data_IF_616723292730
#
_entry.id   IF_616723292730
#
_cell.length_a   1.000
_cell.length_b   1.000
_cell.length_c   1.000
_cell.angle_alpha   90.00
_cell.angle_beta   90.00
_cell.angle_gamma   90.00
#
_symmetry.space_group_name_H-M   'P 1'
#
loop_
_entity.id
_entity.type
_entity.pdbx_description
1 polymer ?
#
# COMPACT_ATOMS: atom_id res chain seq x y z
N UNK A 1 2.42 54.30 53.15
CA UNK A 1 1.62 53.92 52.54
C UNK A 1 1.81 52.71 51.38
N UNK A 2 3.06 52.61 51.43
CA UNK A 2 3.40 51.66 50.68
C UNK A 2 3.82 50.46 51.09
N UNK A 3 3.80 49.71 52.17
CA UNK A 3 4.16 48.55 52.97
C UNK A 3 2.92 47.46 53.50
N UNK A 4 1.42 48.04 53.49
CA UNK A 4 0.21 47.65 53.42
C UNK A 4 -0.36 46.45 52.53
N UNK A 5 0.12 46.75 50.82
CA UNK A 5 -0.69 46.17 49.59
C UNK A 5 0.28 44.65 49.50
N UNK A 6 1.42 44.38 49.93
CA UNK A 6 2.46 43.18 49.72
C UNK A 6 1.30 42.01 50.64
N UNK A 7 1.09 42.33 52.02
CA UNK A 7 0.34 41.52 52.42
C UNK A 7 -0.63 41.12 52.18
N UNK A 8 -1.60 41.74 51.30
CA UNK A 8 -3.19 41.58 50.74
C UNK A 8 -2.90 41.13 49.80
N UNK A 9 -2.11 41.07 48.57
CA UNK A 9 -1.81 40.13 47.42
C UNK A 9 -1.55 38.81 47.86
N UNK A 10 -1.16 38.25 48.81
CA UNK A 10 -0.30 37.26 49.28
C UNK A 10 -1.64 36.24 49.69
N UNK A 11 -2.84 36.74 50.60
CA UNK A 11 -3.37 36.36 51.02
C UNK A 11 -4.68 35.57 50.17
N UNK A 12 -5.26 36.98 48.57
CA UNK A 12 -6.00 36.05 47.87
C UNK A 12 -5.49 35.55 46.84
N UNK A 13 -3.98 35.83 46.78
CA UNK A 13 -3.28 34.15 45.74
C UNK A 13 -3.38 32.68 46.69
N UNK A 14 -3.21 33.07 48.18
CA UNK A 14 -3.45 31.69 48.47
C UNK A 14 -5.07 31.05 48.69
N UNK A 15 -6.11 31.85 48.64
CA UNK A 15 -7.73 31.64 48.37
C UNK A 15 -8.04 31.13 46.94
N UNK A 16 -7.09 32.02 46.25
CA UNK A 16 -7.60 31.28 44.54
C UNK A 16 -6.91 29.41 44.17
N UNK A 17 -5.71 29.73 45.11
CA UNK A 17 -5.25 28.55 45.02
C UNK A 17 -5.62 27.18 46.55
N UNK A 18 -6.52 27.93 47.02
CA UNK A 18 -7.53 26.30 47.93
C UNK A 18 -8.71 26.41 47.03
N UNK A 19 -9.39 27.29 46.29
CA UNK A 19 -10.07 27.13 45.37
C UNK A 19 -10.43 26.02 44.41
N UNK A 20 -9.31 25.63 44.40
CA UNK A 20 -8.92 24.38 43.06
C UNK A 20 -8.86 22.94 43.59
N UNK A 21 -9.00 22.86 44.84
CA UNK A 21 -9.26 21.40 45.16
C UNK A 21 -10.51 21.64 45.03
N UNK A 22 -10.69 20.58 43.70
CA UNK A 22 -11.66 19.86 43.16
C UNK A 22 -12.09 18.54 44.47
N UNK A 23 -13.15 18.34 44.83
CA UNK A 23 -12.72 17.32 46.14
C UNK A 23 -12.97 15.80 45.41
N UNK A 24 -12.27 14.91 45.82
CA UNK A 24 -12.08 13.84 44.85
C UNK A 24 -13.64 13.52 45.18
N UNK A 25 -14.90 13.32 44.75
CA UNK A 25 -15.40 12.13 45.20
C UNK A 25 -15.08 10.94 44.88
N UNK A 26 -15.50 9.69 45.98
CA UNK A 26 -14.99 8.75 46.06
C UNK A 26 -16.46 7.80 45.59
N UNK A 27 -15.32 7.16 44.39
CA UNK A 27 -16.25 6.27 43.17
C UNK A 27 -17.29 5.82 44.45
N UNK A 28 -18.49 4.78 44.04
CA UNK A 28 -19.36 4.14 44.46
C UNK A 28 -19.01 2.65 43.44
N UNK A 29 -18.96 1.71 44.51
CA UNK A 29 -18.29 0.68 44.59
C UNK A 29 -20.16 -0.32 43.57
N UNK A 30 -19.78 -1.04 43.08
CA UNK A 30 -21.06 -1.49 42.40
C UNK A 30 -20.71 -2.94 42.06
N UNK A 31 -21.44 -3.99 43.23
CA UNK A 31 -20.50 -5.32 43.13
C UNK A 31 -22.10 -6.44 43.16
N UNK A 32 -22.90 -6.05 43.72
CA UNK A 32 -24.12 -6.65 43.47
C UNK A 32 -25.42 -6.65 42.17
N UNK A 33 -25.33 -8.30 42.27
CA UNK A 33 -26.49 -8.42 40.67
C UNK A 33 -27.88 -8.40 40.80
N UNK A 34 -28.28 -7.55 39.95
CA UNK A 34 -30.12 -7.30 40.18
C UNK A 34 -30.41 -8.05 39.07
N UNK A 35 -31.83 -8.52 39.56
CA UNK A 35 -32.77 -9.67 38.71
C UNK A 35 -31.79 -11.16 38.14
N UNK A 36 -30.92 -11.65 39.37
CA UNK A 36 -30.48 -12.59 39.13
C UNK A 36 -31.19 -14.26 38.75
N UNK A 37 -31.86 -14.07 37.43
CA UNK A 37 -32.38 -15.38 37.03
C UNK A 37 -31.40 -16.36 36.72
N UNK A 38 -31.60 -17.29 36.54
CA UNK A 38 -30.36 -18.78 37.03
C UNK A 38 -29.12 -18.55 35.96
N UNK A 39 -27.95 -17.86 36.96
CA UNK A 39 -26.73 -17.36 36.18
C UNK A 39 -26.91 -16.08 35.39
N UNK A 40 -27.20 -15.47 35.28
CA UNK A 40 -27.12 -13.86 35.14
C UNK A 40 -26.95 -13.02 35.38
N UNK A 41 -26.23 -11.90 35.92
CA UNK A 41 -26.33 -11.05 36.03
C UNK A 41 -26.14 -9.27 35.71
N UNK A 42 -27.25 -7.96 35.95
CA UNK A 42 -27.11 -6.83 35.89
C UNK A 42 -26.79 -6.27 36.80
N UNK A 43 -26.18 -5.07 36.22
CA UNK A 43 -25.53 -4.10 37.10
C UNK A 43 -26.03 -3.07 36.45
N UNK A 44 -26.27 -1.72 36.73
CA UNK A 44 -26.44 -0.84 36.44
C UNK A 44 -26.01 0.55 37.25
N UNK A 45 -25.80 2.22 36.73
CA UNK A 45 -25.42 3.31 37.48
C UNK A 45 -25.47 4.55 37.28
N UNK A 46 -25.82 4.93 38.14
CA UNK A 46 -26.29 6.59 37.41
C UNK A 46 -25.45 7.47 37.77
N UNK A 47 -24.14 7.29 38.90
CA UNK A 47 -23.30 7.98 39.61
C UNK A 47 -22.04 7.85 38.95
N UNK A 48 -20.83 8.69 39.86
CA UNK A 48 -19.42 7.98 39.56
C UNK A 48 -19.33 6.81 40.08
N UNK A 49 -18.93 5.57 39.55
CA UNK A 49 -19.25 4.30 40.34
C UNK A 49 -18.32 3.30 39.56
N UNK A 50 -17.43 2.12 40.25
CA UNK A 50 -16.67 1.16 39.80
C UNK A 50 -17.63 -0.35 39.82
N UNK A 51 -17.90 -1.16 38.61
CA UNK A 51 -18.78 -2.25 38.32
C UNK A 51 -18.01 -3.16 38.57
N UNK A 52 -18.21 -4.54 38.73
CA UNK A 52 -17.76 -5.52 38.42
C UNK A 52 -18.08 -6.83 39.19
N UNK A 53 -18.15 -7.63 38.20
CA UNK A 53 -19.00 -9.01 38.16
C UNK A 53 -18.54 -10.50 38.52
N UNK A 54 -16.91 -9.79 38.91
CA UNK A 54 -15.70 -10.87 39.26
C UNK A 54 -16.21 -11.45 40.45
N UNK A 55 -17.00 -11.30 41.10
CA UNK A 55 -17.18 -12.09 42.61
C UNK A 55 -18.52 -13.08 42.77
N UNK A 56 -19.44 -13.69 41.81
CA UNK A 56 -20.21 -14.39 42.00
C UNK A 56 -19.76 -15.89 42.06
N UNK A 57 -20.11 -16.74 42.97
CA UNK A 57 -19.86 -18.51 43.47
C UNK A 57 -21.24 -18.59 43.58
N UNK A 58 -21.77 -19.94 42.23
CA UNK A 58 -20.94 -20.48 41.42
C UNK A 58 -21.37 -19.10 40.32
N UNK A 59 -19.76 -19.38 39.43
CA UNK A 59 -19.43 -18.26 38.29
C UNK A 59 -20.98 -17.98 37.13
N UNK A 60 -21.10 -17.11 36.75
CA UNK A 60 -22.24 -16.34 36.01
C UNK A 60 -21.91 -16.84 34.57
N UNK A 61 -23.18 -17.23 34.00
CA UNK A 61 -22.96 -17.44 32.69
C UNK A 61 -22.62 -16.43 31.60
N UNK A 62 -23.72 -15.26 32.34
CA UNK A 62 -23.83 -13.81 31.90
C UNK A 62 -23.39 -12.81 32.59
N UNK A 63 -23.09 -12.03 32.20
CA UNK A 63 -22.79 -10.41 32.94
C UNK A 63 -23.13 -9.09 32.07
N UNK A 64 -23.96 -8.44 32.31
CA UNK A 64 -24.61 -7.01 31.40
C UNK A 64 -24.25 -6.06 32.38
N UNK A 65 -23.20 -4.72 32.23
CA UNK A 65 -23.29 -3.68 32.72
C UNK A 65 -23.25 -2.64 31.90
N UNK A 66 -24.33 -1.27 32.36
CA UNK A 66 -24.37 -0.13 31.86
C UNK A 66 -23.89 1.25 33.30
N UNK A 67 -23.68 2.25 32.24
CA UNK A 67 -23.15 3.20 33.21
C UNK A 67 -23.89 4.11 32.28
N UNK A 68 -24.88 5.05 33.22
CA UNK A 68 -25.72 6.18 32.17
C UNK A 68 -25.37 7.89 32.64
N UNK A 69 -24.36 7.50 33.56
CA UNK A 69 -24.06 8.90 34.10
C UNK A 69 -23.00 9.03 35.06
N UNK A 70 -22.01 9.79 35.17
CA UNK A 70 -21.07 9.74 36.07
C UNK A 70 -19.45 9.07 34.86
N UNK A 71 -18.63 8.84 35.91
CA UNK A 71 -17.47 8.53 36.08
C UNK A 71 -17.11 7.43 35.81
N UNK A 72 -17.33 5.97 35.07
CA UNK A 72 -17.56 4.65 35.41
C UNK A 72 -16.25 3.92 34.94
N UNK A 73 -15.41 2.83 36.00
CA UNK A 73 -14.69 1.80 35.97
C UNK A 73 -15.52 0.44 35.82
N UNK A 74 -15.68 -0.11 35.15
CA UNK A 74 -16.26 -1.35 34.55
C UNK A 74 -15.31 -2.70 34.04
N UNK A 75 -15.29 -3.89 34.79
CA UNK A 75 -14.79 -4.84 34.47
C UNK A 75 -16.21 -5.85 34.89
N UNK A 76 -16.03 -6.90 33.61
CA UNK A 76 -16.98 -7.48 33.39
C UNK A 76 -16.02 -9.42 33.10
N UNK A 77 -16.43 -10.39 33.75
CA UNK A 77 -16.05 -11.47 34.30
C UNK A 77 -16.90 -12.71 34.08
N UNK A 78 -17.33 -12.86 33.28
CA UNK A 78 -18.54 -14.16 33.57
C UNK A 78 -18.11 -15.63 32.34
N UNK A 79 -18.56 -16.76 32.92
CA UNK A 79 -18.52 -18.10 31.97
C UNK A 79 -18.44 -17.81 30.40
N UNK A 80 -19.23 -17.03 29.55
CA UNK A 80 -19.93 -16.93 28.55
C UNK A 80 -19.76 -15.57 28.10
N UNK A 81 -20.56 -14.77 28.00
CA UNK A 81 -21.12 -13.79 27.46
C UNK A 81 -21.08 -12.38 28.58
N UNK A 82 -20.23 -11.38 28.15
CA UNK A 82 -20.51 -9.90 28.77
C UNK A 82 -20.57 -8.93 27.74
N UNK A 83 -21.68 -7.57 28.53
CA UNK A 83 -22.08 -7.15 27.34
C UNK A 83 -21.76 -5.35 28.42
N UNK A 84 -20.97 -4.72 27.94
CA UNK A 84 -20.66 -3.60 28.78
C UNK A 84 -21.00 -2.39 28.04
N UNK A 85 -22.04 -1.01 28.17
CA UNK A 85 -22.70 0.05 27.49
C UNK A 85 -21.97 1.24 28.82
N UNK A 86 -21.23 1.89 28.03
CA UNK A 86 -21.19 3.12 28.55
C UNK A 86 -21.78 4.64 27.53
N UNK A 87 -22.95 4.76 28.63
CA UNK A 87 -23.43 5.75 27.65
C UNK A 87 -23.74 7.40 28.83
N UNK A 88 -22.62 7.53 28.60
CA UNK A 88 -22.82 8.87 29.42
C UNK A 88 -21.42 10.04 28.67
N UNK A 89 -22.24 11.40 28.89
CA UNK A 89 -21.21 12.54 28.33
C UNK A 89 -19.75 12.57 29.10
N UNK A 90 -19.74 12.22 30.51
CA UNK A 90 -18.51 12.44 30.58
C UNK A 90 -17.52 11.20 30.20
N UNK A 91 -16.69 10.37 31.27
CA UNK A 91 -15.72 9.58 31.36
C UNK A 91 -16.07 8.22 31.39
N UNK A 92 -16.04 7.24 30.82
CA UNK A 92 -15.62 5.66 31.06
C UNK A 92 -14.30 5.89 31.11
N UNK A 93 -13.40 5.64 32.26
CA UNK A 93 -12.00 5.76 32.54
C UNK A 93 -11.05 4.12 31.94
N UNK A 94 -11.90 3.18 32.58
CA UNK A 94 -11.70 1.93 32.06
C UNK A 94 -13.37 0.44 31.68
N UNK A 95 -12.96 0.53 30.48
CA UNK A 95 -14.04 -0.36 30.28
C UNK A 95 -13.18 -1.99 29.79
N UNK A 96 -13.26 -3.24 30.98
CA UNK A 96 -12.61 -4.12 30.83
C UNK A 96 -12.94 -5.37 30.60
N UNK A 97 -12.92 -6.22 29.88
CA UNK A 97 -13.54 -7.50 29.16
C UNK A 97 -12.93 -8.97 29.25
N UNK A 98 -12.94 -10.05 29.99
CA UNK A 98 -12.25 -11.05 29.96
C UNK A 98 -12.60 -12.42 29.62
N UNK A 99 -14.31 -12.42 29.19
CA UNK A 99 -14.88 -13.37 29.16
C UNK A 99 -15.21 -13.99 27.63
N UNK A 100 -15.61 -14.97 27.49
CA UNK A 100 -15.05 -15.65 26.51
C UNK A 100 -15.56 -15.18 25.01
N UNK A 101 -17.07 -14.09 25.08
CA UNK A 101 -17.47 -13.35 24.30
C UNK A 101 -17.91 -11.91 25.23
N UNK A 102 -16.98 -10.77 24.24
CA UNK A 102 -17.24 -9.13 24.84
C UNK A 102 -17.78 -8.57 24.12
N UNK A 103 -18.73 -7.72 24.29
CA UNK A 103 -18.94 -6.85 23.61
C UNK A 103 -19.13 -5.69 24.42
N UNK A 104 -18.53 -4.51 24.44
CA UNK A 104 -18.72 -2.97 24.78
C UNK A 104 -18.44 -2.03 23.54
N UNK A 105 -19.72 -1.47 24.16
CA UNK A 105 -20.43 0.14 23.39
C UNK A 105 -20.00 1.29 24.55
N UNK A 106 -19.47 2.17 23.51
CA UNK A 106 -19.20 3.10 24.51
C UNK A 106 -19.96 4.18 23.50
N UNK A 107 -20.88 5.04 23.87
CA UNK A 107 -22.07 5.92 22.91
C UNK A 107 -21.46 7.43 22.76
N UNK A 108 -21.15 8.01 24.35
CA UNK A 108 -20.69 9.07 24.39
C UNK A 108 -19.04 9.46 24.88
N UNK A 109 -19.05 10.39 24.72
CA UNK A 109 -17.32 10.55 26.19
C UNK A 109 -16.07 10.06 25.99
N UNK A 110 -15.21 10.13 26.69
CA UNK A 110 -14.02 9.37 26.54
C UNK A 110 -14.48 7.52 27.22
N UNK A 111 -13.89 6.95 26.65
CA UNK A 111 -13.88 5.65 26.58
C UNK A 111 -12.36 4.66 26.37
N UNK A 112 -11.74 3.74 27.29
CA UNK A 112 -10.83 2.88 27.11
C UNK A 112 -11.28 1.59 26.94
N UNK A 113 -11.86 1.18 26.00
CA UNK A 113 -12.21 0.08 25.62
C UNK A 113 -11.27 -1.20 25.64
N UNK A 114 -10.80 -2.18 26.49
CA UNK A 114 -10.14 -3.11 26.46
C UNK A 114 -10.17 -4.56 27.14
N UNK A 115 -10.38 -5.20 25.73
CA UNK A 115 -11.27 -6.72 25.38
C UNK A 115 -10.27 -7.94 25.33
N UNK A 116 -9.87 -8.56 26.23
CA UNK A 116 -8.78 -9.74 26.55
C UNK A 116 -9.60 -11.18 26.55
N UNK A 117 -10.51 -10.64 25.30
CA UNK A 117 -11.75 -12.17 25.23
C UNK A 117 -11.36 -13.35 24.93
N UNK A 118 -11.43 -14.73 24.71
CA UNK A 118 -10.58 -16.05 24.45
C UNK A 118 -11.54 -16.19 23.32
N UNK A 119 -12.52 -16.06 22.87
CA UNK A 119 -13.11 -16.10 21.65
C UNK A 119 -13.23 -15.02 20.48
N UNK A 120 -14.26 -14.23 21.18
CA UNK A 120 -14.90 -13.03 20.16
C UNK A 120 -15.10 -11.44 20.75
N UNK A 121 -14.32 -11.03 20.35
CA UNK A 121 -14.60 -9.24 20.58
C UNK A 121 -15.21 -8.32 19.65
N UNK A 122 -16.20 -7.41 20.33
CA UNK A 122 -16.73 -6.83 19.79
C UNK A 122 -16.80 -5.14 20.16
N UNK A 123 -16.22 -4.24 19.88
CA UNK A 123 -16.14 -3.27 20.39
C UNK A 123 -16.28 -2.23 19.68
N UNK A 124 -17.62 -1.00 20.12
CA UNK A 124 -18.23 0.47 19.06
C UNK A 124 -18.02 1.05 19.87
N UNK A 125 -17.82 2.33 19.36
CA UNK A 125 -17.62 4.38 19.55
C UNK A 125 -18.01 4.93 18.33
N UNK A 126 -19.27 5.45 19.56
CA UNK A 126 -20.54 6.10 18.49
C UNK A 126 -19.94 7.48 18.37
N UNK A 127 -19.93 7.80 20.03
CA UNK A 127 -19.00 9.39 19.25
C UNK A 127 -18.05 9.44 20.67
N UNK A 128 -17.26 10.81 20.43
CA UNK A 128 -16.44 11.25 21.47
C UNK A 128 -14.70 10.64 21.65
N UNK A 129 -14.18 10.23 21.98
CA UNK A 129 -12.90 10.09 22.23
C UNK A 129 -12.49 8.74 22.82
N UNK A 130 -12.51 7.69 21.66
CA UNK A 130 -12.25 6.25 21.93
C UNK A 130 -11.03 5.66 21.79
N UNK A 131 -10.36 5.10 22.57
CA UNK A 131 -9.20 4.00 22.39
C UNK A 131 -9.83 2.03 22.51
N UNK A 132 -9.84 1.51 21.49
CA UNK A 132 -10.05 0.32 21.22
C UNK A 132 -9.32 -0.85 21.42
N UNK A 133 -9.03 -1.01 22.38
CA UNK A 133 -7.69 -2.41 22.09
C UNK A 133 -8.64 -3.49 22.55
N UNK A 134 -7.97 -5.02 21.61
CA UNK A 134 -7.69 -6.09 21.39
C UNK A 134 -6.62 -7.00 21.52
N UNK A 135 -6.07 -6.89 22.46
CA UNK A 135 -4.57 -7.60 22.49
C UNK A 135 -4.91 -9.36 22.11
N UNK A 136 -6.09 -10.11 22.75
CA UNK A 136 -6.20 -11.15 22.69
C UNK A 136 -7.71 -11.56 22.01
N UNK A 137 -7.94 -12.96 21.82
CA UNK A 137 -9.12 -13.15 21.26
C UNK A 137 -8.30 -13.70 19.88
N UNK A 138 -9.87 -14.36 19.75
CA UNK A 138 -9.64 -15.03 17.86
C UNK A 138 -10.12 -14.14 17.05
N UNK A 139 -11.16 -13.55 17.07
CA UNK A 139 -11.67 -12.69 16.54
C UNK A 139 -11.98 -11.36 17.20
N UNK A 140 -11.96 -10.07 15.95
CA UNK A 140 -12.00 -9.05 16.88
C UNK A 140 -12.97 -8.14 16.00
N UNK A 141 -13.72 -7.55 15.94
CA UNK A 141 -14.58 -5.74 15.69
C UNK A 141 -14.64 -5.06 16.50
N UNK A 142 -13.76 -3.74 15.86
CA UNK A 142 -13.62 -2.72 15.81
C UNK A 142 -14.65 -1.79 15.45
N UNK A 143 -15.70 -0.99 15.78
CA UNK A 143 -16.08 -0.37 14.78
C UNK A 143 -15.95 1.36 15.11
N UNK A 144 -15.79 2.19 14.56
CA UNK A 144 -15.94 3.83 15.25
C UNK A 144 -17.24 4.48 14.23
N UNK A 145 -17.79 5.14 14.44
CA UNK A 145 -18.99 5.45 13.96
C UNK A 145 -18.73 7.27 13.84
N UNK A 146 -17.98 8.60 14.52
CA UNK A 146 -17.94 9.61 14.59
C UNK A 146 -16.89 9.86 15.62
N UNK A 147 -15.92 10.74 16.04
CA UNK A 147 -15.05 11.23 16.80
C UNK A 147 -13.98 10.99 16.81
N UNK A 148 -13.17 10.81 17.56
CA UNK A 148 -11.57 10.71 17.62
C UNK A 148 -11.54 9.26 17.97
N UNK A 149 -11.32 8.02 16.89
CA UNK A 149 -10.95 6.58 17.49
C UNK A 149 -9.90 6.09 17.03
N UNK A 150 -9.22 5.43 18.28
CA UNK A 150 -8.00 4.88 18.66
C UNK A 150 -7.96 3.65 18.33
N UNK A 151 -7.98 2.88 17.38
CA UNK A 151 -8.25 1.30 17.31
C UNK A 151 -7.00 0.53 16.98
N UNK A 152 -6.79 -0.60 17.97
CA UNK A 152 -5.31 -1.23 18.41
C UNK A 152 -5.82 -2.61 17.91
N UNK A 153 -5.86 -3.45 17.05
CA UNK A 153 -6.59 -4.64 17.14
C UNK A 153 -5.32 -5.83 16.80
N UNK A 154 -5.19 -6.59 17.85
CA UNK A 154 -4.29 -7.82 17.99
C UNK A 154 -4.60 -9.54 18.28
N UNK A 155 -5.60 -9.29 17.24
CA UNK A 155 -6.60 -11.08 17.68
C UNK A 155 -5.28 -11.80 17.05
N UNK A 156 -5.47 -13.24 17.12
CA UNK A 156 -4.77 -14.33 16.77
C UNK A 156 -5.41 -14.96 15.02
N UNK A 157 -6.50 -14.87 15.14
CA UNK A 157 -6.86 -14.91 13.38
C UNK A 157 -7.28 -13.93 12.74
N UNK A 158 -8.15 -12.90 13.34
CA UNK A 158 -8.67 -11.86 12.19
C UNK A 158 -9.27 -10.75 13.18
N UNK A 159 -8.79 -10.22 12.35
CA UNK A 159 -9.58 -8.30 12.91
C UNK A 159 -10.44 -7.34 12.07
N UNK A 160 -11.51 -6.99 12.18
CA UNK A 160 -12.06 -6.30 11.08
C UNK A 160 -12.59 -4.88 11.38
N UNK A 161 -11.54 -3.89 10.97
CA UNK A 161 -11.87 -2.76 11.54
C UNK A 161 -12.98 -1.58 10.81
N UNK A 162 -13.75 -1.30 11.01
CA UNK A 162 -14.28 -0.02 10.38
C UNK A 162 -14.20 1.19 11.11
N UNK A 163 -14.21 2.41 10.44
CA UNK A 163 -14.49 3.69 10.42
C UNK A 163 -15.12 4.88 9.93
N UNK A 164 -16.46 4.99 10.20
CA UNK A 164 -17.63 5.81 9.05
C UNK A 164 -17.58 7.31 9.35
N UNK A 165 -17.05 7.84 10.57
CA UNK A 165 -16.58 9.35 9.97
C UNK A 165 -15.38 9.65 11.26
N UNK A 166 -14.95 10.84 11.40
CA UNK A 166 -14.17 11.52 11.93
C UNK A 166 -13.10 10.94 11.81
N UNK A 167 -11.87 10.90 13.33
CA UNK A 167 -10.30 10.77 12.99
C UNK A 167 -10.30 9.11 13.68
N UNK A 168 -9.45 8.28 12.53
CA UNK A 168 -9.71 6.41 12.47
C UNK A 168 -8.20 6.19 12.37
N UNK A 169 -7.36 7.00 13.20
CA UNK A 169 -5.87 5.42 12.89
C UNK A 169 -6.21 4.66 13.39
N UNK A 170 -6.11 3.57 12.66
CA UNK A 170 -6.38 1.69 12.35
C UNK A 170 -4.93 1.34 12.52
N UNK A 171 -4.81 0.36 13.51
CA UNK A 171 -3.63 -0.22 13.39
C UNK A 171 -3.90 -2.18 13.87
N UNK A 172 -3.64 -3.09 12.43
CA UNK A 172 -3.84 -4.42 13.12
C UNK A 172 -2.57 -5.09 13.03
N UNK A 173 -2.72 -6.17 13.36
CA UNK A 173 -1.19 -6.86 13.67
C UNK A 173 -2.02 -8.59 14.14
N UNK A 174 -2.34 -9.14 13.16
CA UNK A 174 -3.03 -10.86 13.02
C UNK A 174 -2.78 -11.76 12.10
N UNK A 175 -3.24 -12.46 11.72
CA UNK A 175 -3.29 -13.22 10.31
C UNK A 175 -4.02 -12.99 9.28
N UNK A 176 -5.13 -12.62 9.77
CA UNK A 176 -6.34 -11.72 9.16
C UNK A 176 -6.55 -10.31 8.76
N UNK A 177 -6.51 -9.58 8.25
CA UNK A 177 -6.88 -7.54 8.57
C UNK A 177 -8.07 -7.50 7.40
N UNK A 178 -9.56 -7.02 7.81
CA UNK A 178 -9.90 -5.87 7.15
C UNK A 178 -9.98 -4.80 7.80
N UNK A 179 -9.88 -3.94 7.03
CA UNK A 179 -9.42 -1.98 7.08
C UNK A 179 -10.55 -1.66 6.38
N UNK A 180 -11.49 -0.37 6.76
CA UNK A 180 -12.81 0.10 5.94
C UNK A 180 -12.85 1.33 6.43
N UNK A 181 -12.60 2.37 5.63
CA UNK A 181 -12.66 3.95 6.13
C UNK A 181 -13.94 4.33 4.89
N UNK A 182 -14.76 4.55 5.27
CA UNK A 182 -15.96 4.72 4.96
C UNK A 182 -16.24 6.68 4.74
N UNK A 183 -15.61 7.24 5.44
CA UNK A 183 -15.50 8.67 5.84
C UNK A 183 -14.68 8.92 6.78
N UNK A 184 -14.24 10.61 6.83
CA UNK A 184 -13.74 10.77 7.39
C UNK A 184 -12.35 10.85 7.32
N UNK A 185 -10.67 11.08 8.32
CA UNK A 185 -9.77 11.43 8.37
C UNK A 185 -8.83 9.80 8.97
N UNK A 186 -8.59 8.76 8.14
CA UNK A 186 -8.28 7.72 8.12
C UNK A 186 -6.75 7.49 8.21
N UNK A 187 -6.61 6.88 9.05
CA UNK A 187 -4.53 6.57 8.87
C UNK A 187 -4.57 4.84 9.10
N UNK A 188 -4.47 3.90 8.08
CA UNK A 188 -4.82 2.36 8.10
C UNK A 188 -3.11 2.25 7.92
N UNK A 189 -2.80 1.06 8.73
CA UNK A 189 -1.69 -0.06 8.96
C UNK A 189 -2.18 -1.08 9.23
N UNK A 190 -1.86 -1.52 8.41
CA UNK A 190 -2.25 -3.38 8.24
C UNK A 190 -0.91 -4.62 8.47
N UNK A 191 -0.36 -5.15 9.34
CA UNK A 191 0.98 -5.71 9.28
C UNK A 191 -0.41 -7.30 9.71
N UNK A 192 0.04 -8.14 8.58
CA UNK A 192 -0.57 -9.73 9.05
C UNK A 192 0.23 -10.38 8.58
N UNK A 193 -0.16 -11.90 8.65
CA UNK A 193 0.71 -13.22 8.85
C UNK A 193 -0.01 -13.47 6.88
N UNK A 194 -1.15 -13.52 6.67
CA UNK A 194 -2.02 -13.66 6.19
C UNK A 194 -2.42 -12.78 5.23
N UNK A 195 -3.71 -12.42 5.07
CA UNK A 195 -4.25 -11.42 3.42
C UNK A 195 -4.42 -10.05 4.50
N UNK A 196 -4.24 -9.21 4.17
CA UNK A 196 -4.49 -7.64 3.98
C UNK A 196 -5.50 -6.59 3.26
N UNK A 197 -6.60 -6.71 3.39
CA UNK A 197 -7.50 -5.45 2.65
C UNK A 197 -7.79 -4.49 3.16
N UNK A 198 -7.81 -3.67 3.09
CA UNK A 198 -7.91 -1.75 3.31
C UNK A 198 -8.75 -1.40 1.80
N UNK A 199 -9.46 -0.93 2.66
CA UNK A 199 -10.48 0.07 1.86
C UNK A 199 -10.97 1.55 2.03
N UNK A 200 -10.88 2.50 1.26
CA UNK A 200 -10.74 3.96 1.77
C UNK A 200 -11.82 4.56 0.59
N UNK A 201 -12.88 4.77 1.49
CA UNK A 201 -14.26 5.23 0.69
C UNK A 201 -13.99 6.39 -0.21
N UNK A 202 -13.69 6.89 -1.67
CA UNK A 202 -12.90 7.81 -1.86
C UNK A 202 -14.10 9.43 -1.88
N UNK A 203 -15.53 8.76 -1.74
CA UNK A 203 -16.16 10.27 -1.59
C UNK A 203 -16.20 11.37 -0.50
N UNK A 204 -15.81 10.88 0.72
CA UNK A 204 -16.56 11.42 1.93
C UNK A 204 -14.92 11.50 2.98
N UNK A 205 -13.83 10.58 2.61
CA UNK A 205 -12.79 10.33 3.14
C UNK A 205 -11.69 10.58 2.76
N UNK A 206 -10.67 10.99 3.65
CA UNK A 206 -8.96 11.44 3.28
C UNK A 206 -8.51 10.52 4.18
N UNK A 207 -7.45 9.48 3.11
CA UNK A 207 -6.68 8.47 3.31
C UNK A 207 -5.50 9.42 3.07
N UNK A 208 -4.40 9.93 4.19
CA UNK A 208 -3.19 9.99 3.67
C UNK A 208 -2.40 9.12 3.82
N UNK A 209 -2.47 7.96 4.39
CA UNK A 209 -1.28 7.09 4.64
C UNK A 209 -2.11 5.77 4.20
N UNK A 210 -2.37 4.56 3.47
CA UNK A 210 -2.13 3.23 3.35
C UNK A 210 -1.46 2.45 3.69
N UNK A 211 -1.32 1.92 4.81
CA UNK A 211 0.23 0.85 4.49
C UNK A 211 -0.72 -0.32 4.87
N UNK A 212 0.06 -1.61 3.58
CA UNK A 212 -0.31 -2.81 3.18
C UNK A 212 0.99 -3.40 3.58
N UNK A 213 1.18 -4.54 4.65
CA UNK A 213 2.10 -5.46 4.63
C UNK A 213 1.32 -6.86 5.45
N UNK A 214 1.96 -8.35 4.08
CA UNK A 214 1.85 -9.75 4.47
C UNK A 214 2.86 -9.92 4.33
N UNK A 215 2.93 -11.10 5.18
CA UNK A 215 4.49 -11.91 5.37
C UNK A 215 4.05 -13.30 4.44
N UNK A 216 2.94 -13.75 3.71
CA UNK A 216 2.90 -15.09 3.46
C UNK A 216 1.91 -14.64 2.31
N UNK A 217 1.38 -14.34 2.27
CA UNK A 217 -0.19 -14.19 1.08
C UNK A 217 -0.11 -12.19 0.34
N UNK A 218 -1.28 -12.12 0.41
CA UNK A 218 -1.55 -10.54 -0.51
C UNK A 218 -1.99 -9.58 0.19
N UNK A 219 -1.66 -8.49 -0.17
CA UNK A 219 -2.16 -7.01 0.22
C UNK A 219 -3.18 -6.53 -0.96
N UNK A 220 -4.39 -6.29 -0.41
CA UNK A 220 -5.79 -5.24 -1.15
C UNK A 220 -5.51 -3.95 -0.74
N UNK A 221 -5.13 -2.83 -1.65
CA UNK A 221 -5.88 -1.82 -1.43
C UNK A 221 -6.47 -0.89 -2.08
N UNK A 222 -8.15 -0.63 -1.99
CA UNK A 222 -9.16 0.20 -2.81
C UNK A 222 -9.30 1.89 -2.55
N UNK A 223 -9.95 2.27 -3.52
CA UNK A 223 -10.50 3.67 -3.23
C UNK A 223 -9.65 5.16 -2.91
N UNK A 224 -7.91 4.79 -3.08
CA UNK A 224 -7.48 5.65 -3.40
C UNK A 224 -6.52 6.77 -2.33
N UNK A 225 -5.54 6.57 -1.59
CA UNK A 225 -4.95 6.86 -0.91
C UNK A 225 -4.04 8.26 -1.11
N UNK A 226 -3.45 9.09 -0.92
CA UNK A 226 -2.98 10.38 -1.09
C UNK A 226 -1.36 9.53 -1.33
N UNK A 227 -1.04 8.60 -0.47
CA UNK A 227 -0.31 6.82 -0.40
C UNK A 227 -0.29 5.97 -0.44
N UNK A 228 -0.44 5.08 -1.19
CA UNK A 228 -0.73 3.61 -1.28
C UNK A 228 0.45 2.94 -0.95
N UNK A 229 1.11 2.24 0.01
CA UNK A 229 1.92 1.75 -0.24
C UNK A 229 1.88 -0.47 0.51
N UNK A 230 2.29 -0.87 -0.58
CA UNK A 230 2.14 -2.97 -0.60
C UNK A 230 3.26 -3.26 -0.01
N UNK A 231 3.63 -3.99 0.73
CA UNK A 231 4.77 -5.30 0.70
C UNK A 231 3.72 -6.47 1.19
N UNK A 232 4.09 -7.47 0.32
CA UNK A 232 3.44 -8.67 0.60
C UNK A 232 4.75 -9.63 -0.14
N UNK A 233 4.04 -10.97 -0.03
CA UNK A 233 5.14 -12.15 -0.33
C UNK A 233 4.60 -12.53 -2.04
N UNK A 234 3.23 -12.90 -1.92
CA UNK A 234 2.72 -13.13 -3.22
C UNK A 234 2.37 -12.26 -4.10
N UNK A 235 1.27 -11.29 -3.82
CA UNK A 235 0.05 -10.74 -4.58
C UNK A 235 -0.14 -9.03 -3.89
N UNK A 236 0.21 -8.10 -4.39
CA UNK A 236 -0.13 -7.25 -4.62
C UNK A 236 -1.26 -6.49 -5.47
N UNK A 237 -2.46 -5.70 -5.13
CA UNK A 237 -3.32 -4.80 -5.86
C UNK A 237 -3.38 -3.38 -4.89
N UNK A 238 -3.44 -2.56 -6.27
CA UNK A 238 -3.38 -0.79 -5.69
C UNK A 238 -4.50 -0.63 -6.73
N UNK A 239 -5.80 -0.10 -6.34
CA UNK A 239 -6.70 0.87 -7.31
C UNK A 239 -7.32 2.11 -6.90
N UNK A 240 -6.44 2.97 -7.32
CA UNK A 240 -6.81 4.52 -7.31
C UNK A 240 -8.14 5.26 -8.23
N UNK A 241 -8.81 5.19 -7.64
CA UNK A 241 -10.08 5.90 -8.50
C UNK A 241 -10.65 7.26 -8.62
N UNK A 242 -10.01 8.22 -7.50
CA UNK A 242 -10.06 9.59 -7.75
C UNK A 242 -8.63 10.25 -8.77
N UNK A 243 -7.72 9.59 -8.37
CA UNK A 243 -6.16 10.01 -9.32
C UNK A 243 -5.78 10.56 -7.75
N UNK A 244 -4.55 11.35 -8.44
CA UNK A 244 -3.52 11.92 -7.20
C UNK A 244 -2.89 11.04 -6.23
N UNK A 245 -2.58 9.88 -6.47
CA UNK A 245 -1.87 8.87 -5.57
C UNK A 245 -0.79 8.46 -6.23
N UNK A 246 -0.10 8.29 -5.02
CA UNK A 246 1.82 7.66 -5.10
C UNK A 246 1.12 6.15 -4.65
N UNK A 247 1.56 5.12 -5.69
CA UNK A 247 1.17 4.16 -5.64
C UNK A 247 2.78 3.12 -5.30
N UNK A 248 2.87 2.39 -4.63
CA UNK A 248 4.06 1.70 -4.34
C UNK A 248 3.79 0.56 -4.20
N UNK A 249 4.15 -0.68 -4.70
CA UNK A 249 3.60 -1.66 -4.92
C UNK A 249 4.95 -2.71 -4.85
N UNK A 250 5.37 -3.84 -3.50
CA UNK A 250 6.61 -4.64 -3.82
C UNK A 250 6.23 -5.80 -3.10
N UNK A 251 6.44 -6.91 -4.15
CA UNK A 251 5.92 -8.18 -3.84
C UNK A 251 7.18 -9.31 -4.71
N UNK A 252 7.01 -10.92 -4.21
CA UNK A 252 7.81 -11.28 -4.94
C UNK A 252 7.31 -11.94 -6.11
N UNK A 253 5.66 -12.12 -6.26
CA UNK A 253 5.20 -12.71 -7.13
C UNK A 253 4.81 -11.35 -8.66
N UNK A 254 3.41 -11.05 -7.79
CA UNK A 254 2.36 -9.68 -8.77
C UNK A 254 2.38 -8.69 -8.06
N UNK A 255 2.32 -7.68 -8.92
CA UNK A 255 1.71 -6.31 -8.38
C UNK A 255 0.80 -5.98 -9.68
N UNK A 256 -0.69 -5.69 -9.47
CA UNK A 256 -1.34 -5.12 -10.11
C UNK A 256 -1.96 -3.61 -9.57
N UNK A 257 -1.40 -2.26 -10.47
CA UNK A 257 -1.76 -1.41 -10.39
C UNK A 257 -2.61 -0.34 -11.19
N UNK A 258 -4.22 -0.08 -10.78
CA UNK A 258 -5.01 0.84 -11.50
C UNK A 258 -4.88 1.95 -10.87
N UNK A 259 -5.00 3.15 -11.56
CA UNK A 259 -4.92 4.64 -11.52
C UNK A 259 -6.08 5.29 -12.42
N UNK A 260 -7.18 5.90 -12.11
CA UNK A 260 -7.98 7.12 -13.06
C UNK A 260 -6.99 8.16 -13.29
N UNK A 261 -6.13 8.76 -12.78
CA UNK A 261 -5.48 9.81 -13.11
C UNK A 261 -4.74 10.38 -12.21
N UNK A 262 -3.55 11.37 -12.88
CA UNK A 262 -2.98 11.94 -12.03
C UNK A 262 -1.83 11.02 -10.89
N UNK A 263 -1.54 9.92 -11.03
CA UNK A 263 -0.86 9.11 -10.30
C UNK A 263 0.24 8.79 -11.11
N UNK A 264 1.43 8.61 -9.69
CA UNK A 264 2.55 7.86 -9.64
C UNK A 264 2.65 6.41 -9.22
N UNK A 265 2.62 5.51 -10.01
CA UNK A 265 2.83 4.27 -10.33
C UNK A 265 4.10 3.38 -9.91
N UNK A 266 4.93 3.33 -9.17
CA UNK A 266 6.29 2.24 -8.40
C UNK A 266 5.61 1.09 -8.35
N UNK A 267 6.46 0.16 -9.14
CA UNK A 267 6.35 -1.25 -9.15
C UNK A 267 7.75 -2.18 -8.83
N UNK A 268 7.75 -2.83 -8.21
CA UNK A 268 9.03 -3.64 -7.71
C UNK A 268 9.26 -5.14 -7.92
N UNK A 269 8.53 -5.94 -8.62
CA UNK A 269 8.24 -7.31 -8.19
C UNK A 269 9.13 -8.36 -8.75
N UNK A 270 9.30 -9.53 -8.19
CA UNK A 270 10.30 -10.36 -8.45
C UNK A 270 9.89 -10.97 -10.32
N UNK A 271 8.35 -11.28 -10.17
CA UNK A 271 7.40 -11.78 -11.56
C UNK A 271 7.28 -10.87 -12.14
N UNK A 272 6.13 -10.61 -12.59
CA UNK A 272 5.17 -9.90 -13.19
C UNK A 272 4.41 -8.31 -12.86
N UNK A 273 4.72 -7.27 -13.14
CA UNK A 273 3.79 -6.25 -13.07
C UNK A 273 3.06 -5.88 -14.15
N UNK A 274 1.69 -4.85 -13.57
CA UNK A 274 0.65 -4.91 -14.38
C UNK A 274 0.39 -3.42 -14.17
N UNK A 275 0.78 -2.33 -14.74
CA UNK A 275 0.25 -1.11 -14.52
C UNK A 275 -0.88 -0.43 -15.47
N UNK A 276 -1.60 0.22 -15.18
CA UNK A 276 -2.78 1.10 -16.05
C UNK A 276 -3.15 2.21 -15.23
N UNK A 277 -3.45 2.89 -16.86
CA UNK A 277 -3.68 4.52 -16.55
C UNK A 277 -5.14 4.61 -17.52
N UNK A 278 -5.93 5.29 -16.74
CA UNK A 278 -7.72 4.92 -17.56
C UNK A 278 -8.48 6.28 -18.08
N UNK A 279 -8.18 7.55 -16.62
CA UNK A 279 -8.72 8.54 -17.43
C UNK A 279 -8.58 10.09 -17.90
N UNK A 280 -7.67 10.37 -16.81
CA UNK A 280 -6.90 11.74 -16.85
C UNK A 280 -5.83 11.95 -17.91
N UNK A 281 -4.98 10.61 -17.93
CA UNK A 281 -4.14 10.15 -18.69
C UNK A 281 -2.37 11.18 -18.40
N UNK A 282 -2.39 12.10 -16.90
CA UNK A 282 -1.03 12.56 -16.45
C UNK A 282 -0.92 11.31 -15.26
N UNK A 283 -0.28 10.53 -15.98
CA UNK A 283 0.02 9.00 -15.03
C UNK A 283 2.00 9.00 -15.49
N UNK A 284 2.65 8.63 -14.36
CA UNK A 284 3.81 8.49 -14.38
C UNK A 284 3.97 6.81 -14.06
N UNK A 285 4.49 5.95 -14.78
CA UNK A 285 4.36 4.39 -14.65
C UNK A 285 6.04 4.29 -14.50
N UNK A 286 6.76 3.68 -13.33
CA UNK A 286 7.78 3.37 -13.04
C UNK A 286 7.96 1.46 -12.61
N UNK A 287 8.10 0.31 -13.65
CA UNK A 287 8.41 -0.45 -13.71
C UNK A 287 9.29 -1.31 -13.53
N UNK A 288 10.03 -1.64 -12.71
CA UNK A 288 11.06 -2.89 -11.93
C UNK A 288 11.05 -4.14 -11.48
N UNK A 289 10.76 -4.94 -12.61
CA UNK A 289 10.33 -6.58 -12.23
C UNK A 289 10.67 -7.31 -13.58
N UNK A 290 10.51 -8.66 -13.19
CA UNK A 290 10.93 -9.57 -14.74
C UNK A 290 10.49 -9.14 -15.75
N UNK A 291 8.87 -9.39 -15.57
CA UNK A 291 8.21 -8.50 -16.83
C UNK A 291 6.92 -7.54 -16.18
N UNK A 292 7.06 -5.78 -17.31
CA UNK A 292 6.31 -4.90 -17.02
C UNK A 292 5.57 -5.33 -18.12
N UNK A 293 4.27 -4.72 -17.77
CA UNK A 293 3.02 -4.52 -18.81
C UNK A 293 2.33 -2.84 -18.30
N UNK A 294 2.64 -2.17 -19.35
CA UNK A 294 2.40 -1.06 -18.82
C UNK A 294 1.41 -0.64 -19.70
N UNK A 295 -0.16 0.06 -19.48
CA UNK A 295 -1.01 0.49 -20.25
C UNK A 295 -1.40 2.27 -20.38
N UNK A 296 -1.81 2.45 -21.06
CA UNK A 296 -2.18 4.00 -21.32
C UNK A 296 -3.44 4.01 -21.94
N UNK A 297 -4.74 4.27 -21.47
CA UNK A 297 -5.71 3.65 -21.95
C UNK A 297 -6.28 5.32 -22.84
N UNK A 298 -6.59 6.31 -22.15
CA UNK A 298 -7.17 7.63 -22.18
C UNK A 298 -6.47 8.17 -22.20
N UNK A 299 -5.09 8.55 -21.96
CA UNK A 299 -4.72 9.36 -21.50
C UNK A 299 -3.75 10.37 -22.92
N UNK A 300 -3.48 11.98 -22.43
CA UNK A 300 -2.19 12.66 -22.64
C UNK A 300 -1.51 12.74 -21.62
N UNK A 301 -0.38 12.74 -22.07
CA UNK A 301 1.13 13.00 -20.97
C UNK A 301 1.19 11.91 -20.00
N UNK A 302 0.87 10.69 -20.66
CA UNK A 302 1.79 9.37 -19.87
C UNK A 302 2.83 8.92 -20.16
N UNK A 303 3.53 9.27 -18.78
CA UNK A 303 5.00 8.76 -19.06
C UNK A 303 4.75 7.27 -18.18
N UNK A 304 5.64 6.15 -19.51
CA UNK A 304 5.84 5.21 -19.40
C UNK A 304 7.37 5.11 -19.36
N UNK A 305 8.04 3.96 -18.14
CA UNK A 305 9.57 3.99 -18.02
C UNK A 305 9.40 2.58 -17.64
N UNK A 306 10.24 1.89 -18.12
CA UNK A 306 10.28 0.43 -17.88
C UNK A 306 11.87 -0.46 -18.08
N UNK A 307 12.33 -0.76 -16.87
CA UNK A 307 13.12 -1.52 -16.28
C UNK A 307 13.55 -2.97 -16.24
N UNK A 308 12.79 -3.96 -16.98
CA UNK A 308 12.17 -5.12 -16.67
C UNK A 308 13.81 -5.84 -16.99
N UNK A 309 13.40 -6.51 -16.45
CA UNK A 309 14.91 -7.84 -16.46
C UNK A 309 14.79 -8.73 -17.90
N UNK A 310 13.29 -9.49 -17.96
CA UNK A 310 13.62 -10.00 -19.44
C UNK A 310 12.58 -9.43 -20.31
N UNK A 311 11.33 -9.09 -19.92
CA UNK A 311 10.10 -8.27 -20.81
C UNK A 311 9.30 -7.02 -20.20
N UNK A 312 9.42 -6.18 -21.68
CA UNK A 312 8.65 -5.03 -21.24
C UNK A 312 7.50 -5.03 -22.87
N UNK A 313 6.28 -4.78 -21.88
CA UNK A 313 5.19 -4.65 -22.99
C UNK A 313 4.38 -2.63 -22.68
N UNK A 314 4.82 -1.94 -23.56
CA UNK A 314 4.55 -0.38 -23.41
C UNK A 314 2.87 -0.48 -24.50
N UNK A 315 1.78 -0.09 -24.11
CA UNK A 315 0.43 0.27 -24.83
C UNK A 315 0.41 1.64 -24.65
N UNK A 316 -0.38 2.09 -25.80
CA UNK A 316 -0.43 3.51 -25.52
C UNK A 316 -2.00 4.01 -26.51
N UNK A 317 -3.09 3.70 -25.37
CA UNK A 317 -4.44 3.40 -26.87
C UNK A 317 -4.72 4.51 -27.63
N UNK A 318 -4.35 5.54 -26.93
CA UNK A 318 -5.08 7.21 -27.33
C UNK A 318 -3.84 8.36 -28.03
N UNK A 319 -2.89 7.79 -28.00
CA UNK A 319 -1.36 8.49 -28.28
C UNK A 319 -1.09 9.38 -27.22
N UNK A 320 -0.28 10.54 -27.27
CA UNK A 320 0.28 11.33 -26.13
C UNK A 320 1.06 10.97 -25.01
N UNK A 321 1.58 9.70 -25.14
CA UNK A 321 2.20 8.68 -24.31
C UNK A 321 4.01 9.22 -24.68
N UNK A 322 4.72 8.87 -23.41
CA UNK A 322 5.87 8.81 -23.66
C UNK A 322 6.70 8.10 -23.17
N UNK A 323 7.05 6.79 -23.72
CA UNK A 323 7.54 5.52 -23.08
C UNK A 323 9.05 5.09 -23.63
N UNK A 324 9.47 4.87 -22.22
CA UNK A 324 11.30 4.70 -22.32
C UNK A 324 11.31 3.31 -22.02
N UNK A 325 11.45 2.57 -22.78
CA UNK A 325 12.27 0.69 -22.37
C UNK A 325 13.34 0.34 -22.10
N UNK A 326 14.01 0.23 -21.27
CA UNK A 326 15.54 -0.06 -20.96
C UNK A 326 15.73 -1.83 -20.72
N UNK A 327 14.28 -2.32 -21.13
CA UNK A 327 14.42 -4.19 -20.92
C UNK A 327 15.45 -4.70 -21.84
N UNK A 328 15.91 -5.98 -21.48
CA UNK A 328 16.35 -6.80 -23.15
C UNK A 328 15.38 -6.55 -23.94
N UNK A 329 14.44 -7.11 -23.63
CA UNK A 329 12.91 -7.54 -24.60
C UNK A 329 12.02 -5.84 -24.59
N UNK A 330 11.67 -5.44 -25.55
CA UNK A 330 11.00 -3.92 -25.45
C UNK A 330 9.72 -4.47 -26.91
N UNK A 331 7.96 -4.23 -26.61
CA UNK A 331 7.53 -4.03 -27.04
C UNK A 331 6.86 -3.14 -26.63
N UNK A 332 6.70 -2.02 -27.98
CA UNK A 332 5.86 -0.89 -27.76
C UNK A 332 4.51 -0.53 -28.65
N UNK A 333 3.71 -0.65 -28.40
CA UNK A 333 2.69 -0.04 -29.15
C UNK A 333 2.44 1.46 -28.70
N UNK A 334 1.95 2.16 -29.80
CA UNK A 334 0.90 3.24 -30.01
C UNK A 334 -0.16 3.19 -31.64
N UNK A 335 -1.58 3.36 -30.66
CA UNK A 335 -2.37 2.87 -31.48
C UNK A 335 -3.09 4.52 -32.55
N UNK A 336 -3.16 5.46 -31.98
CA UNK A 336 -3.87 7.06 -32.00
C UNK A 336 -2.80 7.49 -32.07
N UNK A 337 -1.34 7.26 -32.50
CA UNK A 337 -0.29 8.22 -32.69
C UNK A 337 0.32 9.31 -31.63
N UNK A 338 1.25 10.50 -32.12
CA UNK A 338 1.85 11.76 -31.43
C UNK A 338 2.73 10.55 -29.81
N UNK A 339 2.93 9.27 -30.30
CA UNK A 339 3.65 8.98 -29.14
C UNK A 339 5.25 9.32 -29.75
N UNK A 340 6.47 9.35 -27.71
CA UNK A 340 7.46 9.11 -28.02
C UNK A 340 7.84 7.87 -27.78
N UNK A 341 8.34 6.73 -28.35
CA UNK A 341 8.68 5.67 -27.81
C UNK A 341 10.24 5.37 -28.26
N UNK A 342 11.01 5.37 -27.01
CA UNK A 342 12.31 5.02 -26.61
C UNK A 342 12.90 3.38 -25.87
N UNK A 343 13.82 2.82 -27.14
CA UNK A 343 14.03 1.61 -26.64
C UNK A 343 15.39 1.42 -26.52
N UNK A 344 15.67 0.75 -25.69
CA UNK A 344 17.59 0.60 -25.15
C UNK A 344 17.56 -0.61 -25.03
N UNK A 345 17.06 -1.68 -25.50
CA UNK A 345 17.03 -3.06 -24.99
C UNK A 345 17.48 -3.31 -26.33
N UNK A 346 17.91 -4.80 -26.63
CA UNK A 346 18.73 -5.80 -27.63
C UNK A 346 17.80 -5.98 -28.83
N UNK A 347 16.29 -6.31 -28.08
CA UNK A 347 15.76 -6.41 -29.17
C UNK A 347 14.16 -5.80 -28.83
N UNK A 348 14.16 -5.00 -29.72
CA UNK A 348 13.16 -3.65 -30.27
C UNK A 348 11.73 -3.59 -30.98
N UNK A 349 10.71 -4.33 -30.85
CA UNK A 349 9.80 -3.86 -31.30
C UNK A 349 8.49 -2.51 -31.32
N UNK A 350 8.55 -1.49 -32.09
CA UNK A 350 7.76 -1.16 -31.87
C UNK A 350 6.74 -0.32 -33.34
N UNK A 351 5.87 -0.28 -33.02
CA UNK A 351 4.64 -0.40 -33.86
C UNK A 351 3.53 0.96 -33.61
N UNK A 352 3.82 1.86 -34.63
CA UNK A 352 2.48 3.22 -34.72
C UNK A 352 1.69 2.94 -35.55
N UNK A 353 0.64 3.12 -35.61
CA UNK A 353 -0.85 2.97 -36.64
C UNK A 353 -0.92 4.54 -37.02
N UNK A 354 -1.44 5.23 -36.04
CA UNK A 354 -1.79 6.53 -37.05
C UNK A 354 -1.24 7.76 -37.42
N UNK A 355 0.10 7.74 -36.99
CA UNK A 355 1.45 9.21 -37.43
C UNK A 355 1.74 9.46 -36.37
N UNK A 356 2.92 10.44 -36.58
CA UNK A 356 2.92 11.54 -35.87
C UNK A 356 4.11 11.26 -34.52
N UNK A 357 4.84 9.49 -34.66
CA UNK A 357 5.31 9.21 -33.92
C UNK A 357 7.19 9.07 -34.15
N UNK A 358 7.16 10.00 -32.59
CA UNK A 358 9.21 8.95 -32.65
C UNK A 358 8.97 7.55 -32.12
N UNK A 359 9.99 7.16 -32.93
CA UNK A 359 10.57 5.41 -32.77
C UNK A 359 12.15 5.48 -32.07
N UNK A 360 12.68 5.44 -31.25
CA UNK A 360 14.11 5.11 -31.72
C UNK A 360 14.20 4.12 -30.97
N UNK A 361 16.01 3.76 -31.68
CA UNK A 361 16.28 2.03 -30.98
C UNK A 361 17.93 1.95 -31.56
N UNK A 362 18.49 1.29 -30.52
CA UNK A 362 20.45 1.83 -30.37
C UNK A 362 20.74 0.86 -31.76
N UNK A 363 21.72 1.43 -32.00
CA UNK A 363 22.46 0.82 -33.64
C UNK A 363 23.17 -0.77 -33.35
N UNK A 364 23.39 -0.85 -31.92
CA UNK A 364 23.80 -2.41 -31.17
C UNK A 364 22.75 -3.14 -31.06
N UNK A 365 21.37 -2.83 -31.40
CA UNK A 365 20.51 -3.81 -31.40
C UNK A 365 20.72 -5.21 -32.23
N UNK A 366 20.32 -6.01 -31.65
CA UNK A 366 20.19 -7.47 -32.51
C UNK A 366 19.07 -7.55 -33.48
N UNK A 367 17.61 -6.84 -32.57
CA UNK A 367 16.85 -7.04 -33.44
C UNK A 367 15.96 -5.79 -33.16
N UNK A 368 15.87 -4.94 -34.68
CA UNK A 368 14.95 -3.64 -33.98
C UNK A 368 13.90 -3.40 -35.76
N UNK A 369 12.87 -3.94 -34.80
CA UNK A 369 11.42 -3.73 -35.97
C UNK A 369 11.00 -2.73 -35.50
N UNK A 370 11.04 -1.25 -36.61
CA UNK A 370 10.25 -0.46 -36.31
C UNK A 370 8.61 -0.37 -37.66
N UNK A 371 7.59 -0.16 -36.81
CA UNK A 371 5.91 0.09 -37.90
C UNK A 371 5.69 1.24 -37.57
N UNK A 372 5.38 1.75 -38.60
CA UNK A 372 4.57 3.16 -39.05
C UNK A 372 3.46 3.15 -40.08
N UNK A 373 2.52 2.68 -39.48
CA UNK A 373 1.24 2.17 -40.75
C UNK A 373 0.78 3.59 -41.58
N UNK A 374 0.91 4.72 -40.70
CA UNK A 374 0.60 5.95 -41.78
C UNK A 374 1.91 6.69 -41.44
N UNK A 375 2.45 6.91 -43.10
CA UNK A 375 3.46 7.69 -43.78
C UNK A 375 3.61 8.99 -42.96
N UNK A 376 2.45 9.62 -42.59
CA UNK A 376 2.58 11.13 -41.77
C UNK A 376 3.03 11.22 -40.24
N UNK A 377 4.36 12.04 -40.82
CA UNK A 377 5.23 12.96 -39.58
C UNK A 377 5.62 11.48 -38.43
N UNK A 378 5.95 10.38 -38.73
CA UNK A 378 6.51 9.54 -38.45
C UNK A 378 8.62 9.80 -38.25
N UNK A 379 8.80 9.67 -37.37
CA UNK A 379 10.19 9.64 -37.40
C UNK A 379 10.59 8.44 -36.43
N UNK A 380 11.72 7.91 -37.22
CA UNK A 380 12.41 6.84 -36.98
C UNK A 380 14.04 6.74 -36.64
N UNK A 381 14.34 6.75 -35.88
CA UNK A 381 15.89 6.92 -35.84
C UNK A 381 16.51 5.72 -35.07
N UNK A 382 17.92 5.67 -35.40
CA UNK A 382 19.12 4.65 -34.77
C UNK A 382 19.85 5.56 -33.85
N UNK A 383 20.08 5.41 -32.60
CA UNK A 383 20.80 6.19 -31.79
C UNK A 383 21.93 5.21 -31.46
N UNK A 384 23.30 5.83 -31.33
CA UNK A 384 24.60 4.96 -30.68
C UNK A 384 24.30 5.53 -29.14
N UNK A 385 24.64 4.18 -28.54
CA UNK A 385 25.20 4.37 -27.19
C UNK A 385 25.90 5.82 -26.94
N UNK A 386 25.74 6.27 -25.61
CA UNK A 386 26.67 7.72 -25.41
C UNK A 386 27.84 7.73 -25.42
N UNK A 387 28.83 7.76 -26.48
CA UNK A 387 30.14 7.88 -26.67
C UNK A 387 30.99 8.02 -27.85
N UNK A 388 30.11 7.58 -28.76
CA UNK A 388 31.02 7.88 -30.70
C UNK A 388 29.95 8.48 -31.13
N UNK A 389 30.10 9.66 -32.25
CA UNK A 389 28.99 9.98 -32.80
C UNK A 389 28.84 9.61 -34.10
N UNK A 390 27.91 9.04 -34.68
CA UNK A 390 27.39 8.98 -35.59
C UNK A 390 25.31 8.98 -35.64
N UNK A 391 24.71 9.66 -36.31
CA UNK A 391 23.56 9.83 -35.74
C UNK A 391 22.46 9.39 -37.12
N UNK A 392 22.12 7.89 -37.24
CA UNK A 392 21.44 7.89 -38.39
C UNK A 392 19.81 8.31 -38.20
N UNK A 393 19.29 9.36 -38.87
CA UNK A 393 17.97 9.68 -39.01
C UNK A 393 17.61 9.28 -40.15
N UNK A 394 16.19 8.07 -40.38
CA UNK A 394 15.43 8.70 -41.57
C UNK A 394 13.76 8.65 -41.12
N UNK A 395 13.65 10.04 -41.92
CA UNK A 395 12.31 10.00 -41.83
C UNK A 395 11.28 9.68 -43.12
N UNK A 396 10.91 8.31 -42.74
CA UNK A 396 10.06 7.80 -43.65
C UNK A 396 8.89 8.61 -43.76
N UNK A 397 8.32 9.62 -44.59
CA UNK A 397 7.82 9.71 -45.65
C UNK A 397 7.56 8.76 -46.46
N UNK A 398 6.56 7.99 -46.34
CA UNK A 398 5.75 6.77 -47.13
C UNK A 398 6.26 5.37 -47.22
N UNK A 399 7.26 4.97 -46.14
CA UNK A 399 7.52 3.51 -46.34
C UNK A 399 6.95 2.81 -45.20
N UNK A 400 6.23 1.53 -45.75
CA UNK A 400 5.56 0.46 -45.12
C UNK A 400 6.71 -0.22 -44.22
N UNK A 401 7.24 0.17 -42.99
CA UNK A 401 7.72 -0.60 -41.91
C UNK A 401 8.78 -0.60 -42.52
N UNK A 402 10.10 -0.58 -41.25
CA UNK A 402 11.55 -0.82 -41.66
C UNK A 402 11.98 -2.16 -40.57
N UNK A 403 12.57 -2.87 -41.09
CA UNK A 403 13.34 -3.78 -40.64
C UNK A 403 15.08 -3.72 -40.38
N UNK A 404 15.32 -3.89 -39.25
CA UNK A 404 17.06 -3.84 -39.62
C UNK A 404 16.78 -4.75 -38.54
N UNK A 405 17.70 -6.04 -39.49
CA UNK A 405 18.37 -7.04 -38.71
C UNK A 405 20.13 -6.62 -39.02
N UNK A 406 21.16 -6.96 -37.37
CA UNK A 406 22.21 -6.57 -37.46
C UNK A 406 22.42 -7.63 -38.61
N UNK A 407 23.03 -6.92 -39.68
CA UNK A 407 24.20 -7.79 -40.49
C UNK A 407 25.54 -8.37 -39.84
N UNK A 408 25.49 -9.48 -39.27
CA UNK A 408 26.65 -9.91 -38.59
C UNK A 408 27.75 -9.92 -40.02
N UNK A 409 28.86 -8.94 -39.87
CA UNK A 409 30.02 -8.98 -40.93
C UNK A 409 30.35 -10.56 -40.04
N UNK A 410 30.55 -11.01 -41.06
CA UNK A 410 31.60 -12.28 -40.66
C UNK A 410 32.55 -11.72 -40.85
N UNK A 411 33.56 -11.61 -39.86
CA UNK A 411 35.26 -11.32 -40.04
C UNK A 411 35.51 -12.63 -41.13
N UNK A 412 35.55 -12.90 -42.05
CA UNK A 412 35.98 -14.00 -42.83
C UNK A 412 37.46 -13.36 -42.50
N UNK A 413 38.24 -13.17 -42.02
CA UNK A 413 39.47 -12.88 -41.98
C UNK A 413 40.38 -13.80 -43.45
N UNK A 414 40.01 -12.68 -44.52
CA UNK A 414 40.59 -13.31 -45.88
C UNK A 414 42.14 -11.67 -45.86
N UNK A 415 42.90 -13.06 -45.46
CA UNK A 415 44.32 -12.43 -45.73
C UNK A 415 44.04 -10.94 -46.91
N UNK A 416 45.00 -10.06 -46.07
CA UNK A 416 44.95 -8.71 -46.93
C UNK A 416 46.47 -8.56 -46.31
N UNK A 417 47.32 -9.12 -46.41
CA UNK A 417 49.17 -8.92 -45.72
C UNK A 417 48.79 -7.33 -46.81
N UNK A 418 50.08 -6.51 -45.74
CA UNK A 418 50.96 -5.88 -46.46
C UNK A 418 52.54 -5.85 -45.94
N UNK A 419 53.52 -6.35 -46.64
CA UNK A 419 55.06 -6.04 -46.80
C UNK A 419 55.66 -7.18 -46.01
N UNK A 420 56.40 -8.19 -47.28
CA UNK A 420 57.71 -8.41 -47.08
C UNK A 420 58.59 -9.31 -48.08
N UNK A 421 58.76 -8.65 -49.42
CA UNK A 421 59.42 -9.71 -50.19
C UNK A 421 61.30 -9.20 -50.14
N UNK A 422 61.78 -10.12 -49.24
CA UNK A 422 63.04 -10.86 -49.60
C UNK A 422 63.69 -11.40 -48.56
N UNK A 423 64.05 -12.58 -48.54
CA UNK A 423 65.00 -13.51 -48.12
C UNK A 423 64.82 -14.77 -48.40
N UNK A 424 64.71 -15.68 -49.07
CA UNK A 424 65.69 -16.52 -49.08
C UNK A 424 66.50 -17.57 -47.85
N UNK A 425 65.58 -19.10 -48.11
CA UNK A 425 66.73 -19.94 -47.91
C UNK A 425 66.54 -20.98 -46.26
N UNK A 426 66.37 -21.84 -46.84
CA UNK A 426 66.65 -22.73 -45.77
C UNK A 426 65.96 -23.44 -44.38
N UNK A 427 65.50 -24.60 -44.77
CA UNK A 427 65.51 -25.95 -43.97
C UNK A 427 64.04 -26.11 -43.47
N UNK A 428 62.84 -26.86 -43.89
CA UNK A 428 61.81 -27.92 -43.13
C UNK A 428 62.78 -29.22 -43.56
N UNK A 429 63.15 -30.04 -42.59
CA UNK A 429 63.31 -31.04 -42.40
C UNK A 429 62.60 -31.84 -41.53
N UNK A 430 61.64 -32.71 -41.83
CA UNK A 430 61.01 -33.62 -41.35
C UNK A 430 61.90 -34.74 -41.03
N UNK A 431 61.69 -35.43 -39.58
CA UNK A 431 61.36 -36.35 -38.69
C UNK A 431 60.98 -37.01 -38.50
N UNK A 432 60.73 -38.02 -39.10
CA UNK A 432 59.85 -39.47 -39.28
C UNK A 432 60.91 -40.20 -38.18
N UNK A 433 60.10 -41.04 -37.29
CA UNK A 433 60.25 -42.56 -36.92
C UNK A 433 61.22 -43.20 -36.61
N UNK A 434 61.32 -43.40 -34.99
CA UNK A 434 62.07 -44.11 -34.45
C UNK A 434 62.07 -45.86 -35.11
N UNK A 435 63.61 -46.20 -34.98
CA UNK A 435 63.87 -47.48 -34.59
C UNK A 435 65.00 -48.50 -35.77
N UNK A 436 65.82 -48.86 -34.62
CA UNK A 436 67.02 -50.25 -34.51
C UNK A 436 68.38 -50.22 -34.56
N UNK A 437 68.75 -50.32 -34.00
CA UNK A 437 70.22 -51.55 -34.06
C UNK A 437 71.64 -50.90 -33.57
N UNK A 438 71.97 -51.37 -32.51
CA UNK A 438 73.23 -51.44 -31.39
C UNK A 438 73.49 -50.10 -31.09
#
# INVERSE_FOLDING_TARGET
MTRLYGTLFNASLLLMLLGTMTSVKAKILVNRCEGSTAGSCSQECDEDCKMSCARATPPLKSCDQVCWEGQCDMKCVAKETCHQTCDTLLNCDSVRCTTANCTQLCDEGACNLSCRARSRCKQSCNRGSCNLKCPTGDHCKQSCWDGDCRALCKAKRSCDQNCDQGSCPMRCVTDDCRQSCNGGKCQMKCRTTNNCEQHCSSFFSVCPLVDCHSKEKSCNQLGGGKKMIIRAKEQGYQYCSRGNCQQNCSTDLRCYQNCKGGCHQYCTTGERCDQSCSIDGNCGQMCNSNTCIQRCTVGQNCNMTCKATEHCEQQCSKGGCQGVCDSPSCSQLCESGNCSMECNGLQCRQNCTAGGCRLTCPVNAELCQQNCAAAQNCSITRTMFRGVGQLMVKNSSGDHGIQFNRIRTKTNCGSWFPYCLNCLNVISLCVIGIALAY
#
